data_IF_955551899554
#
_entry.id   IF_955551899554
#
_cell.length_a   1.000
_cell.length_b   1.000
_cell.length_c   1.000
_cell.angle_alpha   90.00
_cell.angle_beta   90.00
_cell.angle_gamma   90.00
#
_symmetry.space_group_name_H-M   'P 1'
#
loop_
_entity.id
_entity.type
_entity.pdbx_description
1 polymer ?
#
# COMPACT_ATOMS: atom_id res chain seq x y z
N UNK A 1 -6.60 -10.79 0.07
CA UNK A 1 -5.49 -10.75 -0.68
C UNK A 1 -5.11 -12.08 -1.68
N UNK A 2 -5.64 -12.93 -1.65
CA UNK A 2 -5.27 -13.99 -2.62
C UNK A 2 -6.45 -13.92 -3.67
N UNK A 3 -7.56 -13.11 -3.31
CA UNK A 3 -8.89 -12.89 -4.37
C UNK A 3 -8.11 -11.80 -5.54
N UNK A 4 -7.02 -10.63 -5.06
CA UNK A 4 -6.24 -9.66 -6.15
C UNK A 4 -5.19 -10.16 -6.63
N UNK A 5 -4.58 -11.10 -6.62
CA UNK A 5 -3.56 -11.99 -7.18
C UNK A 5 -4.61 -12.50 -8.03
N UNK A 6 -5.46 -13.39 -8.06
CA UNK A 6 -5.84 -14.00 -9.21
C UNK A 6 -6.99 -13.64 -10.08
N UNK A 7 -7.10 -12.54 -9.50
CA UNK A 7 -8.42 -11.50 -10.99
C UNK A 7 -6.77 -10.40 -11.39
N UNK A 8 -5.55 -10.35 -10.82
CA UNK A 8 -4.29 -9.46 -11.64
C UNK A 8 -3.52 -10.33 -12.94
N UNK A 9 -3.44 -11.52 -12.32
CA UNK A 9 -3.04 -12.72 -13.26
C UNK A 9 -3.64 -12.32 -14.43
N UNK A 10 -2.68 -11.93 -15.43
CA UNK A 10 -3.18 -12.21 -16.69
C UNK A 10 -3.32 -13.96 -17.17
N UNK A 11 -4.62 -13.89 -18.06
CA UNK A 11 -4.71 -15.24 -18.44
C UNK A 11 -4.21 -15.69 -19.67
N UNK A 12 -3.33 -14.77 -20.24
CA UNK A 12 -2.19 -14.73 -20.93
C UNK A 12 -1.16 -14.91 -20.79
N UNK A 13 -0.87 -15.84 -19.43
CA UNK A 13 0.55 -16.39 -19.31
C UNK A 13 1.65 -15.82 -18.62
N UNK A 14 0.78 -14.61 -17.67
CA UNK A 14 1.70 -13.78 -16.63
C UNK A 14 2.10 -14.67 -15.78
N UNK A 15 3.06 -14.64 -15.13
CA UNK A 15 3.75 -15.11 -13.45
C UNK A 15 3.34 -14.95 -11.99
N UNK A 16 2.88 -15.38 -11.53
CA UNK A 16 2.39 -14.95 -9.98
C UNK A 16 3.71 -15.84 -9.25
N UNK A 17 3.95 -15.19 -8.43
CA UNK A 17 5.22 -15.80 -7.18
C UNK A 17 4.60 -14.91 -5.81
N UNK A 18 4.78 -15.98 -4.89
CA UNK A 18 4.69 -16.40 -3.89
C UNK A 18 5.89 -16.44 -2.91
N UNK A 19 6.01 -15.05 -1.73
CA UNK A 19 6.92 -15.37 -1.42
C UNK A 19 7.79 -15.99 0.06
N UNK A 20 6.71 -16.26 0.78
CA UNK A 20 6.75 -17.09 1.59
C UNK A 20 6.53 -16.42 3.22
N UNK A 21 7.38 -17.33 3.85
CA UNK A 21 7.39 -16.29 5.55
C UNK A 21 6.52 -16.77 6.51
N UNK A 22 6.19 -15.98 7.15
CA UNK A 22 5.48 -16.58 8.61
C UNK A 22 4.12 -16.13 8.32
N UNK A 23 3.56 -17.35 8.17
CA UNK A 23 1.68 -16.89 8.10
C UNK A 23 0.93 -16.26 9.03
N UNK A 24 0.49 -15.00 8.54
CA UNK A 24 -0.68 -14.63 9.84
C UNK A 24 -2.40 -14.83 9.60
N UNK A 25 -2.90 -15.70 10.00
CA UNK A 25 -4.09 -15.53 9.94
C UNK A 25 -5.00 -14.40 10.03
N UNK A 26 -4.71 -13.61 10.89
CA UNK A 26 -5.36 -12.25 11.10
C UNK A 26 -5.37 -11.42 10.15
N UNK A 27 -4.35 -11.51 9.10
CA UNK A 27 -3.60 -10.37 7.75
C UNK A 27 -4.11 -11.62 6.80
N UNK A 28 -4.31 -12.55 6.73
CA UNK A 28 -4.42 -13.54 5.55
C UNK A 28 -3.37 -13.37 4.98
N UNK A 29 -1.91 -13.15 5.31
CA UNK A 29 -0.71 -12.64 4.36
C UNK A 29 0.64 -13.40 5.44
N UNK A 30 1.57 -13.27 4.76
CA UNK A 30 2.91 -13.64 5.13
C UNK A 30 3.96 -12.79 5.47
N UNK A 31 4.69 -12.59 6.67
CA UNK A 31 5.58 -11.68 7.30
C UNK A 31 6.67 -12.35 7.58
N UNK A 32 7.65 -11.18 8.18
CA UNK A 32 9.01 -11.90 8.79
C UNK A 32 10.38 -11.97 7.93
N UNK A 33 11.19 -12.17 8.34
CA UNK A 33 13.01 -12.46 7.59
C UNK A 33 12.50 -12.66 6.57
N UNK A 34 12.00 -14.16 6.03
CA UNK A 34 12.44 -14.25 4.62
C UNK A 34 11.20 -13.96 3.95
N UNK A 35 10.37 -12.89 4.02
CA UNK A 35 9.64 -12.43 2.90
C UNK A 35 10.05 -10.92 3.01
N UNK A 36 10.62 -10.12 3.79
CA UNK A 36 11.78 -9.04 3.80
C UNK A 36 12.70 -9.14 2.71
N UNK A 37 13.47 -10.53 3.18
CA UNK A 37 14.79 -10.93 2.62
C UNK A 37 14.34 -11.45 0.82
N UNK A 38 13.23 -12.00 0.53
CA UNK A 38 13.22 -12.20 -0.70
C UNK A 38 12.53 -10.69 -1.86
N UNK A 39 11.63 -9.67 -1.03
CA UNK A 39 11.32 -8.63 -1.54
C UNK A 39 12.78 -7.95 -1.43
N UNK A 40 13.76 -7.77 -0.43
CA UNK A 40 15.15 -7.02 -1.00
C UNK A 40 16.03 -7.29 -2.40
N UNK A 41 15.86 -8.66 -3.18
CA UNK A 41 16.45 -8.78 -4.34
C UNK A 41 15.50 -8.69 -5.70
N UNK A 42 14.12 -7.94 -5.07
CA UNK A 42 13.48 -7.61 -6.45
C UNK A 42 13.22 -6.30 -6.32
N UNK A 43 12.75 -5.95 -7.82
CA UNK A 43 12.81 -4.61 -8.58
C UNK A 43 11.17 -4.26 -9.17
N UNK A 44 10.36 -3.96 -8.52
CA UNK A 44 9.18 -3.76 -9.02
C UNK A 44 8.48 -2.42 -9.51
N UNK A 45 8.21 -2.37 -10.58
CA UNK A 45 7.59 -0.99 -11.18
C UNK A 45 6.62 -0.28 -10.21
N UNK A 46 5.91 -1.12 -9.65
CA UNK A 46 5.08 -0.33 -9.02
C UNK A 46 4.78 -1.56 -7.79
N UNK A 47 4.27 -0.94 -6.13
CA UNK A 47 4.01 -1.63 -5.47
C UNK A 47 2.55 -0.83 -4.78
N UNK A 48 1.11 -1.80 -4.75
CA UNK A 48 0.24 -1.06 -4.03
C UNK A 48 0.54 -1.45 -2.38
N UNK A 49 0.13 -0.79 -1.49
CA UNK A 49 0.08 -1.28 -0.43
C UNK A 49 -1.45 -0.42 0.03
N UNK A 50 -2.04 -0.73 1.40
CA UNK A 50 -3.08 0.11 1.95
C UNK A 50 -2.88 -0.15 3.54
N UNK A 51 -3.40 1.30 3.98
CA UNK A 51 -2.95 1.34 5.98
C UNK A 51 -4.69 1.29 5.98
N UNK A 52 -4.28 0.80 7.42
CA UNK A 52 -5.61 0.83 8.24
C UNK A 52 -6.23 2.25 8.71
N UNK A 53 -4.88 3.24 8.52
CA UNK A 53 -5.28 4.76 9.30
C UNK A 53 -4.09 5.58 8.66
N UNK A 54 -4.44 6.47 8.62
CA UNK A 54 -3.94 7.64 7.72
C UNK A 54 -4.21 9.20 8.53
N UNK A 55 -3.31 10.22 8.57
CA UNK A 55 -3.52 11.41 8.88
C UNK A 55 -2.91 12.30 7.76
N UNK A 56 -2.80 13.87 8.00
CA UNK A 56 -2.54 14.91 7.41
C UNK A 56 -0.69 14.49 6.48
N UNK A 57 -0.35 13.76 7.13
CA UNK A 57 1.85 13.71 6.95
C UNK A 57 1.73 12.28 6.49
N UNK A 58 1.56 11.17 6.93
CA UNK A 58 1.73 9.90 7.31
C UNK A 58 0.58 8.74 7.06
N UNK A 59 0.91 7.76 6.67
CA UNK A 59 -0.35 6.70 6.73
C UNK A 59 0.45 5.57 8.03
N UNK A 60 -0.28 5.06 9.05
CA UNK A 60 -0.18 4.03 9.58
C UNK A 60 -0.56 2.76 9.46
N UNK A 61 -0.21 2.17 10.49
CA UNK A 61 -0.67 0.48 10.87
C UNK A 61 -0.19 0.03 12.34
N UNK A 62 -1.03 -0.81 13.01
CA UNK A 62 -0.82 -1.62 14.33
C UNK A 62 0.19 -2.12 14.81
N UNK A 63 0.59 -2.87 13.54
CA UNK A 63 1.33 -4.49 14.06
C UNK A 63 2.90 -3.74 13.11
N UNK A 64 3.75 -4.25 13.82
CA UNK A 64 5.13 -4.26 13.38
C UNK A 64 5.53 -4.82 11.86
N UNK A 65 5.40 -6.25 11.92
CA UNK A 65 5.58 -6.99 11.04
C UNK A 65 5.17 -6.22 9.60
N UNK A 66 3.38 -5.99 9.65
CA UNK A 66 3.22 -5.44 8.63
C UNK A 66 4.01 -4.28 8.25
N UNK A 67 3.99 -3.46 9.24
CA UNK A 67 5.13 -1.93 8.48
C UNK A 67 6.63 -2.17 8.07
N UNK A 68 7.00 -3.36 8.86
CA UNK A 68 8.14 -3.87 8.22
C UNK A 68 8.35 -4.32 7.14
N UNK A 69 7.18 -4.99 6.62
CA UNK A 69 6.97 -5.94 5.44
C UNK A 69 6.74 -4.62 4.06
N UNK A 70 5.69 -3.80 4.72
CA UNK A 70 5.46 -3.22 3.88
C UNK A 70 6.27 -2.35 3.07
N UNK A 71 7.22 -1.63 4.03
CA UNK A 71 8.08 -0.49 3.84
C UNK A 71 9.21 -1.63 2.91
N UNK A 72 9.65 -2.59 3.49
CA UNK A 72 9.86 -3.69 2.27
C UNK A 72 9.75 -3.27 0.97
N UNK A 73 8.03 -3.69 0.95
CA UNK A 73 8.00 -3.34 -0.38
C UNK A 73 7.68 -1.93 -1.02
N UNK A 74 7.88 -1.05 -0.54
CA UNK A 74 7.99 0.69 -0.89
C UNK A 74 9.66 0.83 -1.40
N UNK A 75 10.46 0.54 -0.51
CA UNK A 75 11.55 0.32 -0.77
C UNK A 75 12.06 -0.02 -2.49
N UNK A 76 11.35 -1.19 -2.61
CA UNK A 76 11.80 -2.06 -3.66
C UNK A 76 10.73 -1.29 -5.10
N UNK A 77 10.30 -0.47 -4.88
CA UNK A 77 9.22 -0.31 -6.37
C UNK A 77 9.55 1.23 -6.29
N UNK A 78 9.61 1.41 -7.95
CA UNK A 78 10.20 2.34 -8.66
C UNK A 78 8.87 3.32 -8.36
N UNK A 79 7.08 2.71 -8.14
CA UNK A 79 6.26 3.68 -8.16
C UNK A 79 5.48 2.97 -6.86
N UNK A 80 5.85 3.13 -5.77
CA UNK A 80 4.85 3.33 -4.54
C UNK A 80 3.54 3.86 -4.33
N UNK A 81 2.23 3.08 -4.44
CA UNK A 81 0.92 3.45 -4.57
C UNK A 81 -0.40 3.09 -3.37
N UNK A 82 -0.29 3.64 -2.46
CA UNK A 82 -1.50 3.72 -1.64
C UNK A 82 -2.26 4.01 -1.96
N UNK A 83 -3.18 2.42 -1.57
CA UNK A 83 -4.93 2.50 -1.55
C UNK A 83 -5.57 2.83 0.04
N UNK A 84 -6.30 3.69 -0.03
CA UNK A 84 -6.74 4.05 1.29
C UNK A 84 -8.30 4.12 1.00
N UNK A 85 -8.98 4.04 2.01
CA UNK A 85 -10.45 3.96 2.28
C UNK A 85 -10.30 5.74 3.00
N UNK A 86 -11.42 6.28 2.48
CA UNK A 86 -10.91 8.36 2.58
C UNK A 86 -11.52 7.87 4.53
N UNK A 87 -12.58 6.74 4.74
CA UNK A 87 -13.02 6.59 6.19
C UNK A 87 -11.93 6.95 7.44
N UNK A 88 -10.61 6.08 6.95
CA UNK A 88 -9.26 5.94 7.47
C UNK A 88 -8.35 7.49 7.75
N UNK A 89 -8.59 8.29 6.80
CA UNK A 89 -8.12 9.63 7.23
C UNK A 89 -8.66 10.29 8.44
N UNK A 90 -7.17 10.84 9.22
CA UNK A 90 -8.20 12.04 9.68
C UNK A 90 -7.78 10.78 11.40
N UNK A 91 -7.27 8.84 11.38
CA UNK A 91 -6.80 8.45 12.33
C UNK A 91 -4.89 7.91 12.01
N UNK A 92 -4.64 7.72 13.40
CA UNK A 92 -3.82 7.21 13.59
C UNK A 92 -3.63 6.03 13.89
N UNK A 93 -2.18 5.04 14.23
CA UNK A 93 -1.88 3.97 14.87
C UNK A 93 -0.75 3.91 15.64
N UNK A 94 -0.32 2.73 16.00
CA UNK A 94 1.19 2.61 16.56
C UNK A 94 2.49 2.98 16.16
N UNK A 95 2.33 2.58 14.33
CA UNK A 95 3.67 2.11 13.79
C UNK A 95 3.31 3.48 13.01
N UNK A 96 4.24 4.54 12.81
CA UNK A 96 4.06 4.91 11.32
C UNK A 96 4.87 4.30 10.00
N UNK A 97 4.13 3.96 8.86
CA UNK A 97 4.49 3.11 7.78
C UNK A 97 5.36 4.19 7.11
N UNK A 98 4.86 5.02 6.66
CA UNK A 98 5.50 6.30 5.57
C UNK A 98 4.88 7.51 5.61
N UNK A 99 5.48 8.20 5.30
CA UNK A 99 5.07 9.78 4.60
C UNK A 99 4.11 9.83 3.78
N UNK A 100 2.95 10.68 3.46
CA UNK A 100 2.27 10.39 2.24
C UNK A 100 3.05 10.80 1.33
N UNK A 101 3.89 11.66 1.13
CA UNK A 101 4.27 12.11 -0.43
C UNK A 101 5.66 10.75 -0.75
N UNK A 102 5.68 10.11 0.06
CA UNK A 102 6.80 8.98 -0.08
C UNK A 102 5.64 8.19 -1.58
N UNK A 103 4.26 8.23 -1.60
CA UNK A 103 4.15 7.01 -2.10
C UNK A 103 3.47 8.46 -4.18
N UNK A 104 4.00 8.04 -4.71
CA UNK A 104 3.99 8.36 -6.17
C UNK A 104 2.34 8.71 -6.37
N UNK A 105 1.40 7.30 -6.15
CA UNK A 105 0.10 7.51 -6.16
C UNK A 105 -0.53 7.10 -5.19
N UNK A 106 -2.00 7.96 -4.45
CA UNK A 106 -2.68 7.66 -3.67
C UNK A 106 -3.87 7.47 -4.32
N UNK A 107 -4.51 6.54 -3.77
CA UNK A 107 -5.73 6.33 -4.72
C UNK A 107 -7.27 5.74 -3.22
N UNK A 108 -7.85 6.94 -3.32
CA UNK A 108 -8.98 6.96 -2.41
C UNK A 108 -10.55 6.63 -2.85
N UNK A 109 -11.44 6.67 -2.36
CA UNK A 109 -12.89 6.21 -2.94
C UNK A 109 -13.56 7.08 -2.41
N UNK A 110 -12.99 8.57 -1.98
CA UNK A 110 -13.81 10.32 -1.82
C UNK A 110 -12.50 10.76 -2.10
N UNK A 111 -12.65 11.98 -2.35
CA UNK A 111 -11.53 13.25 -2.57
C UNK A 111 -10.99 13.28 -0.99
N UNK A 112 -9.68 13.83 -0.78
CA UNK A 112 -8.90 13.98 0.60
C UNK A 112 -9.42 15.26 1.12
N UNK A 113 -9.26 15.68 2.26
CA UNK A 113 -9.15 17.29 2.50
C UNK A 113 -7.93 18.12 1.43
N UNK A 114 -8.77 19.30 1.40
CA UNK A 114 -8.22 19.90 0.10
C UNK A 114 -6.85 20.49 0.15
N UNK A 115 -6.60 21.11 1.60
CA UNK A 115 -5.26 21.29 2.13
C UNK A 115 -4.41 20.20 1.89
N UNK A 116 -4.92 19.21 2.49
CA UNK A 116 -3.81 17.83 2.65
C UNK A 116 -3.27 17.42 0.59
N UNK A 117 -4.20 17.63 -0.37
CA UNK A 117 -4.32 17.28 -1.10
C UNK A 117 -3.59 18.05 -2.18
N UNK A 118 -3.60 19.51 -1.90
CA UNK A 118 -3.03 20.27 -2.48
C UNK A 118 -1.15 20.06 -2.14
N UNK A 119 -0.94 20.06 -0.69
CA UNK A 119 0.38 20.18 -0.15
C UNK A 119 0.90 18.22 -0.78
N UNK A 120 0.10 16.99 -1.31
CA UNK A 120 0.70 16.05 -2.11
C UNK A 120 0.89 16.24 -3.18
N UNK A 121 -0.10 17.08 -4.38
CA UNK A 121 0.57 17.68 -5.52
C UNK A 121 1.80 18.10 -5.45
N UNK A 122 1.85 19.14 -4.75
CA UNK A 122 2.78 20.01 -4.89
C UNK A 122 4.08 19.32 -4.49
N UNK A 123 4.41 17.43 -3.27
CA UNK A 123 5.27 16.91 -3.54
C UNK A 123 5.45 16.41 -4.42
N UNK A 124 4.18 16.00 -5.67
CA UNK A 124 4.48 15.32 -6.89
C UNK A 124 3.70 14.15 -6.43
N UNK A 125 2.94 13.74 -5.55
CA UNK A 125 2.11 12.75 -5.51
C UNK A 125 0.65 12.80 -6.50
N UNK A 126 0.42 12.03 -7.17
CA UNK A 126 -1.08 12.19 -7.87
C UNK A 126 -2.17 11.43 -7.04
N UNK A 127 -3.23 11.80 -6.89
CA UNK A 127 -4.24 11.96 -5.96
C UNK A 127 -5.43 11.45 -6.80
N UNK A 128 -5.65 10.24 -7.13
CA UNK A 128 -6.83 9.54 -7.80
C UNK A 128 -8.13 8.78 -7.24
N UNK A 129 -9.24 9.40 -7.38
CA UNK A 129 -10.37 9.11 -7.11
C UNK A 129 -10.94 7.74 -7.65
N UNK A 130 -10.96 6.50 -6.35
CA UNK A 130 -11.57 5.27 -7.51
C UNK A 130 -13.16 5.63 -7.23
N UNK A 131 -13.91 5.40 -8.39
CA UNK A 131 -15.57 5.56 -8.54
C UNK A 131 -16.14 4.38 -8.93
N UNK A 132 -17.06 3.62 -7.82
CA UNK A 132 -17.45 2.62 -8.34
C UNK A 132 -18.24 3.32 -9.60
N UNK A 133 -19.05 2.07 -10.69
CA UNK A 133 -19.09 2.21 -11.78
C UNK A 133 -20.63 1.92 -11.40
N UNK A 134 -21.68 2.59 -11.45
CA UNK A 134 -23.11 2.27 -10.84
C UNK A 134 -23.27 1.39 -12.06
N UNK A 135 -23.69 0.00 -11.61
CA UNK A 135 -24.40 -1.28 -12.60
C UNK A 135 -25.87 -0.65 -12.80
#
# INVERSE_FOLDING_TARGET
MVKIIYEIVPHDGGWAYRLGGVYSDRFNAYFGLLTETAIGVLKADIAFVSAPAADNDAAYHMDESVVRTKRAMLAASAHPCLMINGRRMGHTALYRLADLAEFRTIVSDRPLPPAIQARLEEAGTTVRIAYEEDD
#
